data_IF_197646103931
#
_entry.id   IF_197646103931
#
_cell.length_a   1.000
_cell.length_b   1.000
_cell.length_c   1.000
_cell.angle_alpha   90.00
_cell.angle_beta   90.00
_cell.angle_gamma   90.00
#
_symmetry.space_group_name_H-M   'P 1'
#
loop_
_entity.id
_entity.type
_entity.pdbx_description
1 polymer ?
#
# COMPACT_ATOMS: atom_id res chain seq x y z
N UNK A 1 -29.61 4.83 -31.60
CA UNK A 1 -28.45 4.08 -31.43
C UNK A 1 -28.16 5.46 -30.40
N UNK A 2 -28.76 5.32 -28.67
CA UNK A 2 -28.52 6.64 -28.14
C UNK A 2 -26.33 6.15 -27.49
N UNK A 3 -25.72 7.54 -27.59
CA UNK A 3 -24.13 7.71 -27.44
C UNK A 3 -24.54 7.05 -25.86
N UNK A 4 -23.99 6.43 -25.64
CA UNK A 4 -22.80 6.41 -24.04
C UNK A 4 -22.92 7.81 -23.33
N UNK A 5 -23.67 8.09 -22.30
CA UNK A 5 -23.78 9.66 -21.33
C UNK A 5 -22.11 9.45 -21.24
N UNK A 6 -21.59 10.60 -21.04
CA UNK A 6 -20.28 10.60 -20.53
C UNK A 6 -20.21 10.85 -19.33
N UNK A 7 -18.95 9.81 -18.70
CA UNK A 7 -19.36 9.38 -17.12
C UNK A 7 -19.50 11.06 -16.60
N UNK A 8 -20.11 11.46 -15.53
CA UNK A 8 -20.09 12.87 -14.65
C UNK A 8 -19.00 12.70 -14.27
N UNK A 9 -17.88 13.97 -14.45
CA UNK A 9 -16.91 14.32 -14.07
C UNK A 9 -16.77 14.39 -12.57
N UNK A 10 -16.55 13.83 -11.67
CA UNK A 10 -16.22 13.82 -10.37
C UNK A 10 -15.50 15.26 -9.68
N UNK A 11 -16.27 15.63 -9.47
CA UNK A 11 -15.42 17.17 -8.29
C UNK A 11 -15.34 17.23 -6.87
N UNK A 12 -14.59 17.17 -6.43
CA UNK A 12 -14.32 17.37 -5.16
C UNK A 12 -15.03 18.54 -4.42
N UNK A 13 -15.67 19.57 -4.78
CA UNK A 13 -16.08 20.46 -4.83
C UNK A 13 -17.67 20.71 -4.54
N UNK A 14 -18.19 19.20 -5.00
CA UNK A 14 -19.57 19.39 -5.40
C UNK A 14 -19.47 18.11 -4.24
N UNK A 15 -18.63 17.66 -3.17
CA UNK A 15 -19.03 16.67 -1.90
C UNK A 15 -19.15 17.58 -1.07
N UNK A 16 -19.78 16.49 0.44
CA UNK A 16 -20.12 16.99 1.43
C UNK A 16 -19.07 17.82 2.00
N UNK A 17 -18.86 18.62 3.14
CA UNK A 17 -18.07 19.01 3.63
C UNK A 17 -17.10 17.83 4.57
N UNK A 18 -17.67 16.85 5.10
CA UNK A 18 -17.17 15.79 5.55
C UNK A 18 -16.26 14.93 4.55
N UNK A 19 -16.18 14.72 3.44
CA UNK A 19 -15.96 14.32 2.06
C UNK A 19 -14.69 14.57 2.05
N UNK A 20 -15.00 16.15 1.83
CA UNK A 20 -13.84 17.17 1.64
C UNK A 20 -12.73 17.54 2.32
N UNK A 21 -13.20 17.40 4.05
CA UNK A 21 -12.30 17.28 4.91
C UNK A 21 -11.54 15.83 5.25
N UNK A 22 -11.75 14.87 4.94
CA UNK A 22 -11.29 13.41 4.31
C UNK A 22 -10.09 13.09 3.36
N UNK A 23 -10.20 13.85 2.37
CA UNK A 23 -9.72 13.97 1.30
C UNK A 23 -8.38 14.58 2.02
N UNK A 24 -8.71 16.26 2.08
CA UNK A 24 -7.98 17.14 3.04
C UNK A 24 -6.57 16.60 3.89
N UNK A 25 -7.41 15.50 4.95
CA UNK A 25 -7.09 15.11 5.99
C UNK A 25 -5.79 13.69 5.54
N UNK A 26 -6.13 12.83 4.09
CA UNK A 26 -5.30 12.44 3.47
C UNK A 26 -4.79 12.87 2.61
N UNK A 27 -4.44 13.97 2.00
CA UNK A 27 -3.61 14.22 1.57
C UNK A 27 -2.74 14.81 2.05
N UNK A 28 -2.34 15.00 3.41
CA UNK A 28 -1.63 15.49 4.56
C UNK A 28 -0.86 14.36 5.07
N UNK A 29 -1.76 13.38 5.50
CA UNK A 29 -1.42 12.03 5.52
C UNK A 29 -0.05 11.85 4.12
N UNK A 30 -0.39 11.22 3.66
CA UNK A 30 0.10 10.85 1.95
C UNK A 30 1.08 11.44 2.21
N UNK A 31 1.24 12.82 2.19
CA UNK A 31 2.19 13.70 1.73
C UNK A 31 3.44 13.52 3.19
N UNK A 32 3.13 13.20 4.41
CA UNK A 32 4.11 12.98 5.14
C UNK A 32 4.62 11.64 5.62
N UNK A 33 3.49 10.70 5.11
CA UNK A 33 4.06 8.91 4.26
C UNK A 33 5.21 8.74 3.35
N UNK A 34 5.23 10.14 2.86
CA UNK A 34 6.56 9.95 1.65
C UNK A 34 7.68 10.29 2.73
N UNK A 35 7.66 11.02 3.23
CA UNK A 35 8.78 11.04 4.10
C UNK A 35 9.55 10.49 5.18
N UNK A 36 8.20 8.82 5.37
CA UNK A 36 8.97 7.85 6.03
C UNK A 36 9.92 7.03 5.38
N UNK A 37 9.30 6.85 3.58
CA UNK A 37 9.65 6.58 3.17
C UNK A 37 11.26 6.46 2.58
N UNK A 38 11.53 7.51 2.37
CA UNK A 38 13.22 8.43 2.76
C UNK A 38 13.65 7.87 4.52
N UNK A 39 13.02 8.61 5.11
CA UNK A 39 14.02 7.84 6.12
C UNK A 39 14.35 6.28 6.53
N UNK A 40 13.21 5.58 5.98
CA UNK A 40 13.64 3.75 6.15
C UNK A 40 14.31 3.22 4.76
N UNK A 41 14.87 4.52 4.19
CA UNK A 41 15.56 4.17 2.74
C UNK A 41 14.62 3.43 1.95
N UNK A 42 13.78 3.34 1.48
CA UNK A 42 12.67 2.33 0.98
C UNK A 42 12.70 2.81 -0.21
N UNK A 43 13.19 4.13 -1.20
CA UNK A 43 12.78 4.60 -2.51
C UNK A 43 13.98 5.66 -2.95
N UNK A 44 14.37 5.83 -4.02
CA UNK A 44 15.59 6.40 -4.49
C UNK A 44 14.85 7.72 -5.26
N UNK A 45 14.98 8.67 -5.61
CA UNK A 45 14.49 9.49 -6.16
C UNK A 45 12.61 9.89 -6.32
N UNK A 46 12.56 9.97 -7.38
CA UNK A 46 10.86 9.70 -7.30
C UNK A 46 10.05 8.28 -7.78
N UNK A 47 10.93 7.25 -7.52
CA UNK A 47 10.62 5.82 -7.28
C UNK A 47 9.60 5.34 -5.98
N UNK A 48 9.06 4.73 -6.25
CA UNK A 48 7.83 4.63 -5.20
C UNK A 48 6.48 5.71 -5.17
N UNK A 49 5.34 5.24 -4.10
CA UNK A 49 4.80 5.71 -3.93
C UNK A 49 3.80 5.11 -2.52
N UNK A 50 2.35 6.10 -2.26
CA UNK A 50 2.01 6.07 -0.91
C UNK A 50 0.18 6.23 -1.63
N UNK A 51 -0.70 5.57 -1.05
CA UNK A 51 -2.05 5.75 -1.12
C UNK A 51 -2.86 5.73 -0.33
N UNK A 52 -3.48 6.60 -0.57
CA UNK A 52 -4.73 6.41 0.74
C UNK A 52 -6.19 6.33 -0.22
N UNK A 53 -6.87 5.12 0.94
CA UNK A 53 -8.05 5.28 0.03
C UNK A 53 -9.28 6.21 1.04
N UNK A 54 -10.56 6.66 -0.01
CA UNK A 54 -11.53 7.59 0.32
C UNK A 54 -12.59 7.02 0.49
N UNK A 55 -13.20 6.09 1.19
CA UNK A 55 -14.86 5.70 1.41
C UNK A 55 -15.62 6.63 0.87
N UNK A 56 -16.16 7.10 -0.25
CA UNK A 56 -17.47 7.57 -0.29
C UNK A 56 -18.08 7.43 -1.61
N UNK A 57 -18.10 6.28 -1.73
CA UNK A 57 -19.27 5.73 -2.63
C UNK A 57 -20.63 6.33 -2.77
N UNK A 58 -21.38 6.48 -1.73
CA UNK A 58 -22.76 6.87 -1.51
C UNK A 58 -22.58 8.47 -2.42
N UNK A 59 -21.73 9.08 -2.46
CA UNK A 59 -21.58 10.49 -2.45
C UNK A 59 -21.12 10.52 -4.24
N UNK A 60 -20.22 9.45 -4.64
CA UNK A 60 -19.48 10.47 -5.88
C UNK A 60 -19.53 9.13 -6.62
N UNK A 61 -20.74 8.04 -6.29
CA UNK A 61 -20.77 6.48 -7.21
C UNK A 61 -19.64 5.43 -7.17
N UNK A 62 -18.28 6.03 -6.82
CA UNK A 62 -16.99 5.48 -6.40
C UNK A 62 -16.15 6.23 -5.38
N UNK A 63 -15.63 5.39 -4.62
CA UNK A 63 -14.76 5.34 -3.63
C UNK A 63 -13.59 6.38 -4.45
N UNK A 64 -12.85 7.04 -3.55
CA UNK A 64 -11.81 7.75 -4.08
C UNK A 64 -10.40 7.25 -3.86
N UNK A 65 -9.42 7.34 -4.38
CA UNK A 65 -7.71 7.45 -3.78
C UNK A 65 -7.10 8.75 -3.70
N UNK A 66 -6.27 8.78 -2.85
CA UNK A 66 -4.94 10.20 -3.09
C UNK A 66 -3.66 9.48 -2.91
N UNK A 67 -3.06 10.15 -3.63
CA UNK A 67 -1.82 9.52 -4.19
C UNK A 67 -0.77 10.67 -5.26
N UNK A 68 0.89 10.43 -4.56
CA UNK A 68 1.36 11.27 -5.04
C UNK A 68 1.19 11.93 -6.27
N UNK A 69 1.63 12.83 -7.71
CA UNK A 69 2.11 13.04 -8.55
C UNK A 69 3.25 12.40 -9.10
N UNK A 70 2.85 12.06 -10.11
CA UNK A 70 4.11 11.02 -10.98
C UNK A 70 5.70 12.05 -11.63
N UNK A 71 6.82 11.46 -11.04
CA UNK A 71 7.44 12.40 -11.10
C UNK A 71 8.36 13.66 -10.58
N UNK A 72 7.63 13.56 -9.17
CA UNK A 72 8.10 14.77 -8.61
C UNK A 72 8.88 14.32 -7.45
N UNK A 73 9.79 14.89 -7.17
CA UNK A 73 10.94 14.96 -6.20
C UNK A 73 10.30 15.11 -5.11
N UNK A 74 10.70 13.85 -3.77
CA UNK A 74 10.01 14.05 -2.73
C UNK A 74 10.00 15.46 -1.51
N UNK A 75 11.13 16.25 -2.24
CA UNK A 75 11.20 17.31 -1.27
C UNK A 75 10.53 18.36 -1.69
N UNK A 76 9.96 18.35 -2.67
CA UNK A 76 8.72 19.33 -3.57
C UNK A 76 7.23 18.72 -3.30
N UNK A 77 6.80 17.22 -2.43
CA UNK A 77 5.81 16.66 -2.34
C UNK A 77 5.38 17.45 -1.33
N UNK A 78 4.34 18.49 -1.35
CA UNK A 78 3.01 19.02 -0.43
C UNK A 78 1.54 18.12 -0.45
N UNK A 79 0.78 18.67 0.76
CA UNK A 79 -0.23 17.96 0.55
C UNK A 79 -0.89 18.75 -0.51
N UNK A 80 -1.15 19.96 -1.01
CA UNK A 80 -2.03 20.25 -2.48
C UNK A 80 -1.28 19.66 -3.80
N UNK A 81 0.05 19.11 -3.69
CA UNK A 81 0.24 18.66 -4.59
C UNK A 81 -0.32 16.99 -4.90
N UNK A 82 -0.90 16.54 -3.94
CA UNK A 82 -0.83 15.02 -3.88
C UNK A 82 -2.57 15.05 -5.19
N UNK A 83 -2.77 14.11 -5.94
CA UNK A 83 -3.39 13.63 -6.88
C UNK A 83 -4.58 13.12 -5.94
N UNK A 84 -5.79 13.38 -6.33
CA UNK A 84 -6.85 12.56 -6.14
C UNK A 84 -7.49 11.70 -7.70
N UNK A 85 -7.73 10.66 -7.48
CA UNK A 85 -8.15 9.41 -8.60
C UNK A 85 -9.25 8.96 -8.01
N UNK A 86 -10.36 8.30 -8.99
CA UNK A 86 -11.09 7.33 -8.76
C UNK A 86 -10.22 5.99 -8.90
N UNK A 87 -11.13 4.80 -8.31
CA UNK A 87 -10.56 3.43 -8.47
C UNK A 87 -10.30 3.00 -9.59
N UNK A 88 -10.61 3.57 -10.81
CA UNK A 88 -10.34 3.55 -12.16
C UNK A 88 -9.14 3.88 -12.65
N UNK A 89 -8.22 5.22 -11.92
CA UNK A 89 -6.97 5.56 -11.83
C UNK A 89 -7.22 7.10 -12.85
N UNK A 90 -8.74 7.20 -12.88
CA UNK A 90 -8.72 8.64 -13.40
C UNK A 90 -8.50 9.60 -12.67
N UNK A 91 -7.80 10.65 -12.84
CA UNK A 91 -7.72 11.73 -11.99
C UNK A 91 -9.18 12.50 -11.46
N UNK A 92 -9.33 12.82 -11.00
CA UNK A 92 -10.96 13.44 -10.71
C UNK A 92 -10.39 15.22 -10.91
N UNK A 93 -11.46 15.99 -11.13
CA UNK A 93 -11.38 17.27 -10.36
C UNK A 93 -11.51 17.54 -8.57
N UNK A 94 -10.09 17.85 -8.94
CA UNK A 94 -9.71 18.10 -7.56
C UNK A 94 -8.67 19.17 -6.76
N UNK A 95 -8.84 20.22 -7.90
CA UNK A 95 -8.49 21.05 -7.39
C UNK A 95 -6.87 21.59 -7.37
N UNK A 96 -6.56 20.31 -7.90
CA UNK A 96 -4.73 20.34 -7.89
C UNK A 96 -4.06 20.94 -9.37
N UNK A 97 -2.78 21.27 -9.73
CA UNK A 97 -2.56 21.73 -11.15
C UNK A 97 -3.29 20.60 -12.23
N UNK A 98 -3.63 21.37 -13.33
CA UNK A 98 -4.33 20.38 -14.36
C UNK A 98 -3.11 19.58 -15.12
N UNK A 99 -1.71 20.15 -14.91
CA UNK A 99 -0.63 19.07 -15.34
C UNK A 99 0.16 17.91 -14.70
N UNK A 100 -0.39 18.16 -13.26
CA UNK A 100 0.02 17.14 -12.47
C UNK A 100 -0.83 15.66 -12.76
N UNK A 101 -0.08 14.76 -12.96
CA UNK A 101 -0.62 13.50 -13.11
C UNK A 101 -0.39 12.53 -11.91
N UNK A 102 -1.65 11.53 -11.73
CA UNK A 102 -0.97 10.74 -10.73
C UNK A 102 -0.10 9.77 -11.33
N UNK A 103 0.73 8.77 -10.20
CA UNK A 103 1.46 8.22 -9.83
C UNK A 103 1.45 7.00 -11.17
N UNK A 104 2.15 6.31 -11.89
CA UNK A 104 2.04 5.61 -12.93
C UNK A 104 1.28 4.17 -12.13
N UNK A 105 1.19 3.99 -10.88
CA UNK A 105 0.90 2.80 -9.81
C UNK A 105 -0.88 3.22 -9.77
N UNK A 106 -1.29 3.87 -10.03
CA UNK A 106 -2.81 4.31 -9.69
C UNK A 106 -3.72 3.33 -10.18
N UNK A 107 -3.49 2.95 -10.83
CA UNK A 107 -3.88 1.74 -11.99
C UNK A 107 -3.86 0.53 -10.73
N UNK A 108 -2.97 0.29 -10.21
CA UNK A 108 -2.80 -1.33 -9.81
C UNK A 108 -2.98 -0.89 -8.42
N UNK A 109 -3.04 0.48 -7.58
CA UNK A 109 -3.71 0.91 -6.50
C UNK A 109 -5.19 0.78 -5.91
N UNK A 110 -5.62 1.39 -7.40
CA UNK A 110 -7.01 1.24 -7.60
C UNK A 110 -7.66 0.10 -7.81
N UNK A 111 -6.75 -0.99 -8.48
CA UNK A 111 -7.34 -2.12 -8.61
C UNK A 111 -7.54 -3.12 -6.95
N UNK A 112 -6.39 -3.03 -6.31
CA UNK A 112 -6.54 -3.43 -4.96
C UNK A 112 -7.70 -3.24 -4.05
N UNK A 113 -7.34 -1.41 -4.21
CA UNK A 113 -8.82 -1.45 -3.95
C UNK A 113 -10.50 -1.62 -3.94
N UNK A 114 -10.54 -1.71 -5.35
CA UNK A 114 -11.59 -2.58 -5.66
C UNK A 114 -11.64 -3.82 -5.53
N UNK A 115 -10.98 -4.55 -5.36
CA UNK A 115 -11.00 -6.13 -5.24
C UNK A 115 -10.63 -6.72 -3.51
N UNK A 116 -9.98 -5.66 -2.67
CA UNK A 116 -9.80 -5.34 -1.48
C UNK A 116 -10.84 -4.71 -0.85
N UNK A 117 -11.90 -5.09 0.06
CA UNK A 117 -12.71 -3.47 0.49
C UNK A 117 -12.45 -3.91 2.13
N UNK A 118 -11.30 -4.46 2.41
CA UNK A 118 -10.76 -3.80 3.82
C UNK A 118 -9.43 -2.94 3.92
N UNK A 119 -8.93 -2.77 2.46
CA UNK A 119 -7.85 -2.25 2.22
C UNK A 119 -7.50 -1.03 2.41
N UNK A 120 -7.76 -0.19 2.90
CA UNK A 120 -7.14 1.38 2.73
C UNK A 120 -6.19 2.13 2.17
N UNK A 121 -5.41 1.55 2.79
CA UNK A 121 -3.72 1.93 2.27
C UNK A 121 -3.09 1.05 1.20
N UNK A 122 -2.21 1.66 0.06
CA UNK A 122 -1.04 0.96 -0.37
C UNK A 122 0.31 1.40 -0.40
N UNK A 123 1.29 0.51 -0.55
CA UNK A 123 2.59 1.32 -0.33
C UNK A 123 3.16 0.26 -1.87
N UNK A 124 3.92 1.40 -2.78
CA UNK A 124 4.95 0.28 -3.77
C UNK A 124 6.02 1.11 -3.43
N UNK A 125 7.48 0.22 -2.88
CA UNK A 125 9.04 0.78 -3.19
C UNK A 125 9.66 -0.19 -4.08
N UNK A 126 11.09 0.53 -3.92
CA UNK A 126 12.11 0.03 -4.30
C UNK A 126 13.36 -0.42 -3.50
N UNK A 127 12.95 -0.98 -2.31
CA UNK A 127 13.52 -1.35 -1.53
C UNK A 127 14.45 -2.16 -1.95
N UNK A 128 16.09 -1.95 -1.31
CA UNK A 128 17.09 -2.81 -2.04
C UNK A 128 17.19 -4.42 -1.49
N UNK A 129 16.81 -4.83 -0.21
CA UNK A 129 16.88 -6.37 -0.03
C UNK A 129 15.45 -6.89 -0.57
N UNK A 130 14.48 -6.47 -0.56
CA UNK A 130 12.70 -7.22 -1.05
C UNK A 130 13.01 -6.59 -2.19
N UNK A 131 13.45 -5.85 -2.81
CA UNK A 131 13.62 -5.84 -4.68
C UNK A 131 14.45 -6.98 -4.95
N UNK A 132 15.80 -7.46 -4.29
CA UNK A 132 16.36 -7.95 -4.58
C UNK A 132 16.31 -9.73 -4.88
N UNK A 133 15.29 -9.87 -3.33
CA UNK A 133 14.15 -11.34 -3.37
C UNK A 133 13.42 -10.70 -4.84
N UNK A 134 12.49 -10.11 -4.97
CA UNK A 134 11.63 -9.54 -6.03
C UNK A 134 12.71 -10.58 -7.60
N UNK A 135 13.40 -9.65 -7.73
CA UNK A 135 14.45 -10.07 -8.53
C UNK A 135 15.26 -11.68 -9.05
N UNK A 136 15.15 -12.34 -8.25
CA UNK A 136 15.25 -13.82 -8.01
C UNK A 136 14.21 -14.26 -7.91
N UNK A 137 12.62 -13.92 -7.99
CA UNK A 137 11.22 -14.77 -7.95
C UNK A 137 11.48 -15.91 -7.05
N UNK A 138 11.97 -15.61 -5.60
CA UNK A 138 11.84 -16.28 -4.53
C UNK A 138 10.93 -15.47 -3.61
N UNK A 139 10.25 -15.84 -2.45
CA UNK A 139 9.65 -15.42 -1.39
C UNK A 139 10.64 -15.59 -0.25
N UNK A 140 10.33 -14.93 0.72
CA UNK A 140 11.15 -14.55 2.12
C UNK A 140 10.71 -15.30 2.35
N UNK A 141 11.38 -16.62 2.81
CA UNK A 141 10.99 -17.86 3.94
C UNK A 141 10.90 -17.27 5.38
N UNK A 142 9.65 -17.81 6.37
CA UNK A 142 9.59 -16.83 7.48
C UNK A 142 10.45 -17.86 8.01
N UNK A 143 11.78 -17.21 8.36
CA UNK A 143 12.49 -17.44 9.78
C UNK A 143 12.48 -16.82 10.98
N UNK A 144 11.82 -15.57 10.88
CA UNK A 144 12.11 -14.81 12.14
C UNK A 144 10.71 -14.57 12.75
N UNK A 145 10.41 -14.54 14.27
CA UNK A 145 9.57 -14.50 14.79
C UNK A 145 8.84 -12.67 14.12
N UNK A 146 9.60 -11.80 14.11
CA UNK A 146 9.06 -10.31 13.40
C UNK A 146 8.08 -10.81 12.23
N UNK A 147 8.74 -12.00 11.11
CA UNK A 147 8.26 -12.44 9.60
C UNK A 147 6.73 -13.08 10.23
N UNK A 148 6.66 -13.75 11.25
CA UNK A 148 5.65 -14.74 11.98
C UNK A 148 4.36 -13.41 12.85
N UNK A 149 5.08 -12.68 13.66
CA UNK A 149 4.12 -11.85 13.96
C UNK A 149 3.34 -10.83 13.01
N UNK A 150 3.99 -10.01 11.74
CA UNK A 150 3.41 -9.39 10.87
C UNK A 150 3.51 -9.55 9.86
N UNK A 151 3.33 -10.57 9.22
CA UNK A 151 2.87 -11.80 7.88
C UNK A 151 2.26 -12.91 7.82
N UNK A 152 2.32 -13.26 9.42
CA UNK A 152 1.97 -14.57 9.49
C UNK A 152 2.34 -15.98 8.38
N UNK A 153 3.46 -15.96 8.15
CA UNK A 153 4.38 -16.89 7.21
C UNK A 153 5.23 -15.86 6.12
N UNK A 154 5.98 -16.74 4.61
CA UNK A 154 6.26 -15.98 3.99
C UNK A 154 5.69 -15.05 3.46
N UNK A 155 6.20 -14.16 2.99
CA UNK A 155 6.64 -13.41 1.95
C UNK A 155 6.54 -13.50 0.57
N UNK A 156 5.11 -13.71 -0.27
CA UNK A 156 5.20 -14.57 -1.51
C UNK A 156 5.82 -13.63 -2.70
N UNK A 157 5.95 -14.00 -3.86
CA UNK A 157 6.21 -13.64 -5.03
C UNK A 157 5.02 -13.52 -5.91
N UNK A 158 4.75 -12.52 -6.58
CA UNK A 158 3.68 -12.36 -7.87
C UNK A 158 4.38 -12.08 -8.60
N UNK A 159 3.75 -12.76 -9.97
CA UNK A 159 4.07 -12.34 -11.67
C UNK A 159 4.52 -11.14 -11.64
N UNK A 160 5.34 -11.26 -12.88
CA UNK A 160 6.16 -10.33 -13.32
C UNK A 160 4.60 -9.42 -14.05
N UNK A 161 4.65 -8.03 -14.17
CA UNK A 161 3.65 -7.56 -14.87
C UNK A 161 4.04 -5.85 -15.06
N UNK A 162 3.33 -5.40 -16.21
CA UNK A 162 4.18 -3.92 -16.81
C UNK A 162 3.53 -2.98 -16.44
N UNK A 163 3.93 -2.10 -16.50
CA UNK A 163 3.39 -0.81 -15.71
C UNK A 163 2.12 -0.01 -16.37
N UNK A 164 1.26 0.68 -16.39
CA UNK A 164 0.64 1.15 -17.01
C UNK A 164 -1.19 1.06 -17.24
N UNK A 165 -0.85 -0.28 -16.93
CA UNK A 165 -2.36 -0.70 -17.01
C UNK A 165 -2.86 -1.38 -15.04
N UNK A 166 -3.72 -2.23 -15.08
CA UNK A 166 -4.04 -2.86 -14.16
C UNK A 166 -3.63 -4.24 -13.13
N UNK A 167 -2.92 -5.02 -14.39
CA UNK A 167 -1.87 -6.25 -14.18
C UNK A 167 -0.95 -6.05 -13.50
N UNK A 168 -0.30 -5.11 -12.74
CA UNK A 168 0.24 -5.71 -11.52
C UNK A 168 -0.84 -5.42 -10.18
N UNK A 169 -2.06 -4.73 -10.32
CA UNK A 169 -2.49 -4.53 -9.43
C UNK A 169 -3.45 -6.38 -9.47
N UNK A 170 -3.86 -7.06 -10.64
CA UNK A 170 -4.32 -8.40 -10.63
C UNK A 170 -3.22 -8.98 -9.59
N UNK A 171 -1.76 -9.06 -10.10
CA UNK A 171 -1.32 -9.92 -9.50
C UNK A 171 -0.76 -9.80 -8.19
N UNK A 172 -1.27 -8.63 -7.84
CA UNK A 172 -1.01 -8.39 -6.17
C UNK A 172 -2.10 -9.19 -5.54
N UNK A 173 -3.32 -8.71 -6.32
CA UNK A 173 -4.56 -9.42 -5.47
C UNK A 173 -4.51 -10.82 -5.88
N UNK A 174 -4.38 -11.97 -6.83
CA UNK A 174 -3.90 -13.04 -7.14
C UNK A 174 -3.44 -13.53 -5.90
N UNK A 175 -1.91 -12.92 -5.83
CA UNK A 175 -1.13 -13.54 -5.17
C UNK A 175 -1.18 -13.70 -3.74
N UNK A 176 -2.15 -12.36 -2.94
CA UNK A 176 -2.24 -12.61 -1.77
C UNK A 176 -3.46 -12.97 -1.38
N UNK A 177 -3.93 -13.80 -2.44
CA UNK A 177 -5.52 -14.46 -2.16
C UNK A 177 -5.09 -15.47 -1.34
N UNK A 178 -6.13 -15.74 0.60
CA UNK A 178 -5.20 -16.64 1.37
C UNK A 178 -4.59 -16.44 1.72
N UNK A 179 -3.41 -15.56 1.61
CA UNK A 179 -2.46 -15.16 2.23
C UNK A 179 -2.85 -14.40 3.54
N UNK A 180 -2.03 -14.74 4.73
CA UNK A 180 -1.82 -13.69 5.50
C UNK A 180 -0.83 -12.15 5.29
N UNK A 181 -0.44 -12.44 4.19
CA UNK A 181 0.96 -11.69 4.04
C UNK A 181 0.50 -10.35 3.58
N UNK A 182 0.66 -9.45 3.96
CA UNK A 182 0.43 -7.58 3.83
C UNK A 182 1.58 -7.31 2.88
N UNK A 183 2.47 -8.36 2.33
CA UNK A 183 3.16 -7.87 1.62
C UNK A 183 3.30 -8.45 0.52
N UNK A 184 3.58 -8.16 -0.95
CA UNK A 184 4.21 -8.97 -2.26
C UNK A 184 5.03 -8.59 -2.69
N UNK A 185 5.92 -9.91 -3.23
CA UNK A 185 7.25 -8.87 -4.01
C UNK A 185 6.71 -9.13 -6.11
N UNK A 186 6.08 -8.55 -6.24
CA UNK A 186 5.87 -8.53 -7.80
C UNK A 186 7.95 -8.77 -8.33
N UNK A 187 7.24 -9.92 -9.45
CA UNK A 187 8.90 -10.18 -9.95
C UNK A 187 9.20 -9.36 -10.54
N UNK A 188 10.88 -9.22 -10.15
CA UNK A 188 11.28 -8.00 -11.49
C UNK A 188 11.36 -6.70 -11.40
N UNK A 189 10.09 -6.41 -10.50
CA UNK A 189 10.08 -4.58 -9.99
C UNK A 189 10.27 -4.67 -8.49
N UNK A 190 9.78 -4.69 -7.47
CA UNK A 190 9.45 -4.24 -6.05
C UNK A 190 8.26 -4.80 -5.69
N UNK A 191 8.17 -4.82 -4.04
CA UNK A 191 7.41 -5.02 -2.91
C UNK A 191 6.27 -3.84 -3.11
N UNK A 192 5.28 -4.47 -3.05
CA UNK A 192 3.72 -3.76 -2.53
C UNK A 192 3.29 -4.21 -1.67
N UNK A 193 2.77 -3.50 -0.53
CA UNK A 193 2.65 -3.77 0.52
C UNK A 193 0.92 -3.12 0.82
N UNK A 194 0.04 -3.56 2.06
CA UNK A 194 -1.38 -3.33 2.01
C UNK A 194 -1.47 -3.13 3.44
N UNK A 195 -2.52 -2.01 4.15
CA UNK A 195 -2.97 -1.85 5.16
C UNK A 195 -4.29 -1.67 5.76
N UNK A 196 -4.72 -1.31 6.31
CA UNK A 196 -6.23 -0.89 6.51
C UNK A 196 -6.10 0.63 6.21
N UNK A 197 -4.89 1.28 6.25
CA UNK A 197 -4.85 2.46 5.93
C UNK A 197 -3.74 2.71 5.18
N UNK A 198 -3.30 4.05 5.20
CA UNK A 198 -1.30 4.30 4.61
C UNK A 198 -0.73 3.82 5.43
N UNK A 199 -0.88 4.45 6.84
CA UNK A 199 0.55 4.23 8.29
C UNK A 199 0.46 2.99 8.30
N UNK A 200 -0.40 2.26 8.33
CA UNK A 200 -0.28 0.46 8.28
C UNK A 200 0.61 -0.49 7.27
N UNK A 201 0.38 0.42 6.02
CA UNK A 201 0.47 -0.38 4.63
C UNK A 201 2.04 0.49 4.60
N UNK A 202 2.62 1.92 4.66
CA UNK A 202 3.83 2.14 5.15
C UNK A 202 5.05 1.30 6.32
N UNK A 203 3.86 0.73 7.40
CA UNK A 203 5.05 0.16 8.75
C UNK A 203 4.87 -1.13 7.59
N UNK A 204 4.20 -1.80 7.07
CA UNK A 204 4.28 -2.68 6.96
C UNK A 204 5.40 -2.78 5.27
N UNK A 205 5.72 -1.80 4.66
CA UNK A 205 6.95 -1.92 3.63
C UNK A 205 8.19 -1.71 4.42
N UNK A 206 8.43 -0.83 5.25
CA UNK A 206 9.44 -1.01 6.28
C UNK A 206 9.88 -2.08 6.86
N UNK A 207 8.74 -3.62 7.50
CA UNK A 207 9.23 -4.82 8.01
C UNK A 207 9.86 -4.96 6.95
N UNK A 208 8.72 -5.37 6.13
CA UNK A 208 9.14 -6.20 4.44
C UNK A 208 11.07 -6.03 4.35
N UNK A 209 10.84 -4.99 4.22
CA UNK A 209 12.51 -4.51 4.13
C UNK A 209 13.34 -4.90 5.19
N UNK A 210 13.41 -4.73 6.24
CA UNK A 210 13.80 -5.05 7.26
C UNK A 210 14.13 -6.51 7.33
N UNK A 211 12.94 -7.04 7.09
CA UNK A 211 13.36 -8.80 7.46
C UNK A 211 13.85 -9.22 6.26
N UNK A 212 13.68 -9.03 4.97
CA UNK A 212 14.64 -9.12 3.35
C UNK A 212 15.90 -9.08 3.67
N UNK A 213 16.28 -7.93 4.50
CA UNK A 213 17.85 -7.66 4.82
C UNK A 213 18.17 -8.27 5.62
N UNK A 214 17.57 -9.01 7.17
CA UNK A 214 18.15 -9.93 8.13
C UNK A 214 18.26 -11.43 7.54
N UNK A 215 17.04 -11.69 6.77
CA UNK A 215 17.03 -13.20 6.17
C UNK A 215 18.20 -13.36 4.89
N UNK A 216 18.45 -12.50 4.07
CA UNK A 216 19.45 -12.26 3.44
C UNK A 216 21.04 -12.20 4.31
N UNK A 217 21.00 -11.80 4.72
CA UNK A 217 21.87 -11.57 5.56
C UNK A 217 22.51 -12.87 6.09
N UNK A 218 21.63 -13.60 6.87
CA UNK A 218 21.64 -14.86 7.85
C UNK A 218 21.71 -16.22 6.84
N UNK A 219 21.24 -15.80 5.38
CA UNK A 219 21.70 -16.65 4.40
C UNK A 219 22.87 -16.93 3.71
N UNK A 220 23.59 -16.06 4.14
CA UNK A 220 24.90 -15.59 3.67
C UNK A 220 25.66 -16.70 4.91
N UNK A 221 25.44 -16.74 5.91
CA UNK A 221 26.21 -17.56 6.80
C UNK A 221 25.72 -19.33 6.39
N UNK A 222 24.97 -19.96 5.97
CA UNK A 222 24.32 -20.58 6.14
C UNK A 222 22.80 -20.78 5.82
N UNK A 223 22.07 -22.37 5.34
CA UNK A 223 21.28 -22.49 5.54
C UNK A 223 19.84 -21.61 6.90
N UNK A 224 19.19 -20.91 6.47
CA UNK A 224 18.33 -20.30 8.19
C UNK A 224 17.33 -21.22 8.25
N UNK A 225 17.12 -21.37 9.70
CA UNK A 225 16.33 -22.68 10.49
C UNK A 225 14.82 -22.01 10.07
N UNK A 226 14.18 -22.66 9.96
CA UNK A 226 12.58 -22.70 9.14
C UNK A 226 12.05 -22.45 10.89
N UNK A 227 11.15 -21.69 10.75
CA UNK A 227 10.12 -21.27 12.04
C UNK A 227 8.80 -22.46 12.11
N UNK A 228 8.60 -23.56 12.92
CA UNK A 228 7.26 -23.90 13.02
C UNK A 228 6.08 -23.77 12.33
N UNK A 229 5.12 -24.06 11.67
CA UNK A 229 3.96 -23.71 11.66
C UNK A 229 2.95 -23.34 12.61
N UNK A 230 3.19 -24.23 13.85
CA UNK A 230 1.94 -23.95 14.78
C UNK A 230 2.95 -22.85 15.59
N UNK A 231 4.05 -22.54 15.69
CA UNK A 231 4.67 -21.37 16.41
C UNK A 231 4.40 -20.28 15.43
N UNK A 232 4.30 -20.62 14.79
CA UNK A 232 4.14 -18.91 13.55
C UNK A 232 2.83 -18.65 13.79
N UNK A 233 1.20 -19.66 13.60
CA UNK A 233 -0.24 -19.65 14.13
C UNK A 233 0.06 -18.65 15.02
N UNK A 234 0.98 -19.19 16.16
CA UNK A 234 0.68 -18.26 17.64
C UNK A 234 0.90 -17.05 17.84
N UNK A 235 2.22 -16.42 16.98
CA UNK A 235 2.92 -15.91 16.90
C UNK A 235 2.01 -14.50 16.20
N UNK A 236 1.39 -14.81 15.06
CA UNK A 236 0.36 -14.32 14.01
C UNK A 236 -0.43 -14.22 15.20
N UNK A 237 -1.69 -14.76 15.95
CA UNK A 237 -2.66 -14.81 16.37
C UNK A 237 -2.69 -13.70 17.59
N UNK A 238 -1.08 -13.77 18.01
CA UNK A 238 -0.87 -13.28 19.20
C UNK A 238 -0.80 -11.70 19.40
N UNK A 239 -0.39 -11.34 17.95
CA UNK A 239 -0.05 -10.22 17.12
C UNK A 239 -0.98 -9.35 16.68
N UNK A 240 -2.21 -9.85 16.33
CA UNK A 240 -3.52 -9.74 15.70
C UNK A 240 -4.06 -8.85 16.68
N UNK A 241 -4.49 -9.90 17.76
CA UNK A 241 -5.11 -9.73 18.88
C UNK A 241 -4.65 -8.72 20.11
N UNK A 242 -3.44 -8.87 20.72
CA UNK A 242 -3.30 -8.95 22.01
C UNK A 242 -2.11 -7.89 21.70
N UNK A 243 -1.26 -7.63 20.86
CA UNK A 243 0.05 -6.81 21.00
C UNK A 243 -0.32 -5.27 20.42
N UNK A 244 0.28 -4.04 21.24
CA UNK A 244 0.83 -2.64 21.00
C UNK A 244 -0.75 -2.18 21.98
N UNK A 245 -0.60 -1.26 22.41
CA UNK A 245 -1.44 -0.38 23.46
C UNK A 245 -2.79 -0.20 22.72
N UNK A 246 -3.62 -0.83 23.27
CA UNK A 246 -5.16 -1.05 23.34
C UNK A 246 -5.31 0.16 23.87
N UNK A 247 -6.26 1.52 23.39
CA UNK A 247 -6.95 2.42 24.16
C UNK A 247 -7.79 1.90 25.12
N UNK A 248 -7.59 2.19 26.39
CA UNK A 248 -8.66 2.25 27.44
C UNK A 248 -10.46 2.01 26.84
N UNK A 249 -11.00 1.11 26.77
CA UNK A 249 -12.37 0.95 26.14
C UNK A 249 -13.37 2.47 26.90
N UNK A 250 -13.78 3.39 26.73
CA UNK A 250 -14.48 4.30 27.27
C UNK A 250 -15.58 3.77 27.84
N UNK A 251 -15.00 3.46 29.71
CA UNK A 251 -15.69 2.96 30.95
C UNK A 251 -17.30 3.32 30.90
N UNK A 252 -17.86 2.56 30.68
CA UNK A 252 -19.06 2.39 30.88
C UNK A 252 -19.47 2.95 31.77
N UNK A 253 -20.61 4.24 31.56
CA UNK A 253 -21.00 5.11 32.88
C UNK A 253 -22.23 3.86 33.50
N UNK A 254 -21.70 3.85 34.68
CA UNK A 254 -22.92 2.93 35.55
C UNK A 254 -23.97 3.77 36.22
#
# INVERSE_FOLDING_TARGET
MTSPATPKQIRIADLSARTQAQIHAAREKVARLHGELIRWNLVVWTAGNVSQRIRCAEEAGTDLLVIKPSGVPYELLTPDAMVVCDLAGHKVDDGTDASLRPSSDVFAHGYVYQQMVEVGGVVHTHSTFATAWAARHQPIPCVLTMMADEFGGEIPVGPLAVIGDDSIGRGIVETLRGSRSRAVLMANHGPFTIGVDATAAVKTAAMCEEVAHTVQVSAQMGEPVPIPQHTIDRLYARYQNDYGQHEPSPAGNA
#
